data_IF_957289255102
#
_entry.id   IF_957289255102
#
_cell.length_a   1.000
_cell.length_b   1.000
_cell.length_c   1.000
_cell.angle_alpha   90.00
_cell.angle_beta   90.00
_cell.angle_gamma   90.00
#
_symmetry.space_group_name_H-M   'P 1'
#
loop_
_entity.id
_entity.type
_entity.pdbx_description
1 polymer ?
#
# COMPACT_ATOMS: atom_id res chain seq x y z
N UNK A 1 24.48 23.87 8.46
CA UNK A 1 24.00 23.98 7.43
C UNK A 1 22.61 23.27 7.88
N UNK A 2 21.34 24.45 7.79
CA UNK A 2 19.92 24.01 8.30
C UNK A 2 19.61 23.50 6.68
N UNK A 3 19.63 22.00 6.62
CA UNK A 3 19.20 21.56 5.43
C UNK A 3 17.19 21.74 5.39
N UNK A 4 16.53 21.95 6.64
CA UNK A 4 15.17 21.56 6.25
C UNK A 4 14.49 22.80 5.73
N UNK A 5 14.84 24.20 5.62
CA UNK A 5 14.75 24.67 4.29
C UNK A 5 14.38 24.20 2.98
N UNK A 6 15.26 23.30 2.63
CA UNK A 6 15.47 22.80 1.42
C UNK A 6 14.59 21.43 0.90
N UNK A 7 13.78 21.04 2.11
CA UNK A 7 13.06 19.89 2.13
C UNK A 7 11.43 20.23 1.38
N UNK A 8 10.64 19.54 0.58
CA UNK A 8 9.29 19.40 0.09
C UNK A 8 8.62 19.50 1.67
N UNK A 9 7.49 20.76 1.57
CA UNK A 9 6.80 21.21 2.38
C UNK A 9 5.88 19.85 2.67
N UNK A 10 5.50 19.77 4.46
CA UNK A 10 5.12 18.53 4.59
C UNK A 10 6.02 17.34 5.40
N UNK A 11 7.16 17.71 4.52
CA UNK A 11 8.13 16.39 5.10
C UNK A 11 8.89 16.38 6.43
N UNK A 12 8.82 17.60 7.18
CA UNK A 12 9.33 18.20 8.47
C UNK A 12 8.16 17.52 9.91
N UNK A 13 6.86 17.20 8.88
CA UNK A 13 6.05 16.67 9.91
C UNK A 13 5.32 15.12 10.05
N UNK A 14 6.80 14.65 9.32
CA UNK A 14 6.43 13.25 8.92
C UNK A 14 7.05 12.79 9.99
N UNK A 15 6.42 11.47 10.88
CA UNK A 15 7.37 10.48 12.07
C UNK A 15 7.30 9.59 11.52
N UNK A 16 8.84 9.23 11.65
CA UNK A 16 8.92 7.48 11.08
C UNK A 16 8.19 6.85 11.28
N UNK A 17 7.94 5.82 10.26
CA UNK A 17 7.07 4.71 10.72
C UNK A 17 7.86 3.75 11.48
N UNK A 18 7.22 3.25 12.62
CA UNK A 18 7.66 2.32 13.48
C UNK A 18 7.01 1.18 13.20
N UNK A 19 7.82 0.19 12.42
CA UNK A 19 7.18 -1.31 11.96
C UNK A 19 7.24 -1.95 13.25
N UNK A 20 6.16 -3.20 13.26
CA UNK A 20 5.79 -4.41 14.23
C UNK A 20 7.37 -4.48 14.69
N UNK A 21 8.15 -5.10 15.68
CA UNK A 21 9.12 -5.63 16.32
C UNK A 21 9.32 -7.27 15.57
N UNK A 22 10.51 -7.37 15.39
CA UNK A 22 10.92 -8.65 14.69
C UNK A 22 10.77 -9.64 16.30
N UNK A 23 10.66 -10.77 15.07
CA UNK A 23 10.22 -11.93 16.02
C UNK A 23 11.55 -12.56 17.31
N UNK A 24 12.82 -12.00 17.04
CA UNK A 24 14.08 -12.14 17.10
C UNK A 24 14.31 -11.23 18.50
N UNK A 25 14.12 -9.75 18.15
CA UNK A 25 13.88 -8.82 18.94
C UNK A 25 12.88 -9.07 20.30
N UNK A 26 11.88 -9.61 20.14
CA UNK A 26 11.04 -10.04 21.05
C UNK A 26 11.54 -11.16 21.89
N UNK A 27 11.76 -12.21 20.92
CA UNK A 27 12.54 -13.34 21.90
C UNK A 27 13.47 -13.14 22.80
N UNK A 28 14.47 -12.17 22.56
CA UNK A 28 15.62 -11.39 22.88
C UNK A 28 15.36 -10.62 24.56
N UNK A 29 14.34 -9.60 24.14
CA UNK A 29 14.32 -9.17 25.51
C UNK A 29 12.91 -9.57 26.43
N UNK A 30 12.42 -10.54 26.05
CA UNK A 30 11.48 -10.99 27.07
C UNK A 30 12.43 -12.80 27.09
N UNK A 31 13.89 -12.97 27.02
CA UNK A 31 14.12 -13.96 27.28
C UNK A 31 13.27 -15.81 26.64
N UNK A 32 12.92 -15.29 25.21
CA UNK A 32 11.39 -16.10 25.45
C UNK A 32 12.80 -17.41 23.60
N UNK A 33 12.13 -18.83 23.98
CA UNK A 33 12.49 -19.92 23.03
C UNK A 33 11.74 -19.74 21.82
N UNK A 34 10.58 -19.13 22.03
CA UNK A 34 9.56 -19.74 20.83
C UNK A 34 8.62 -18.13 21.02
N UNK A 35 8.35 -18.27 20.04
CA UNK A 35 6.93 -16.55 19.82
C UNK A 35 6.36 -17.51 18.58
N UNK A 36 4.68 -16.81 18.22
CA UNK A 36 4.07 -17.12 17.36
C UNK A 36 3.81 -15.83 17.06
N UNK A 37 3.90 -15.31 15.52
CA UNK A 37 3.94 -13.87 14.80
C UNK A 37 2.50 -14.05 13.93
N UNK A 38 2.15 -13.13 14.58
CA UNK A 38 0.57 -13.08 14.25
C UNK A 38 0.57 -11.36 13.64
N UNK A 39 1.47 -10.79 13.19
CA UNK A 39 1.25 -8.98 13.07
C UNK A 39 2.07 -8.90 11.35
N UNK A 40 1.78 -8.05 10.76
CA UNK A 40 2.61 -8.02 9.33
C UNK A 40 1.80 -8.81 7.91
N UNK A 41 1.08 -9.02 8.18
CA UNK A 41 0.21 -10.25 7.46
C UNK A 41 1.33 -11.05 6.80
N UNK A 42 1.70 -11.77 7.48
CA UNK A 42 3.06 -12.41 6.78
C UNK A 42 1.99 -14.45 7.09
N UNK A 43 2.40 -14.76 5.80
CA UNK A 43 1.96 -16.18 5.34
C UNK A 43 2.91 -17.10 6.02
N UNK A 44 1.99 -17.56 7.35
CA UNK A 44 2.80 -18.65 8.46
C UNK A 44 2.78 -19.93 7.96
N UNK A 45 2.50 -20.39 6.56
CA UNK A 45 2.83 -21.55 5.95
C UNK A 45 3.78 -21.69 5.65
N UNK A 46 4.50 -20.40 4.93
CA UNK A 46 5.69 -20.03 4.40
C UNK A 46 5.23 -20.21 2.93
N UNK A 47 6.46 -20.39 1.70
CA UNK A 47 5.91 -20.36 0.33
C UNK A 47 5.74 -21.91 0.28
N UNK A 48 5.40 -22.17 -1.06
CA UNK A 48 4.91 -23.28 -1.75
C UNK A 48 6.30 -23.90 -1.94
N UNK A 49 6.00 -25.12 -2.02
CA UNK A 49 7.98 -26.42 -2.10
C UNK A 49 8.06 -25.63 -3.48
N UNK A 50 7.04 -25.86 -4.90
CA UNK A 50 7.22 -25.39 -5.94
C UNK A 50 8.15 -24.26 -5.93
N UNK A 51 8.12 -23.07 -5.49
CA UNK A 51 8.89 -22.07 -5.01
C UNK A 51 10.12 -21.62 -5.03
N UNK A 52 9.97 -22.94 -3.63
CA UNK A 52 11.36 -23.19 -3.13
C UNK A 52 12.17 -23.81 -3.72
N UNK A 53 11.86 -25.04 -5.07
CA UNK A 53 12.83 -25.22 -5.50
C UNK A 53 12.88 -24.60 -6.58
N UNK A 54 11.91 -23.60 -7.83
CA UNK A 54 12.60 -22.95 -8.44
C UNK A 54 13.44 -21.92 -8.08
N UNK A 55 13.53 -21.23 -6.70
CA UNK A 55 14.46 -20.18 -5.75
C UNK A 55 15.92 -21.26 -5.83
N UNK A 56 15.66 -22.34 -5.75
CA UNK A 56 17.26 -22.97 -5.34
C UNK A 56 17.96 -23.57 -6.87
N UNK A 57 16.77 -23.77 -7.50
CA UNK A 57 17.19 -24.06 -9.16
C UNK A 57 18.12 -22.71 -9.83
N UNK A 58 17.65 -21.74 -9.60
CA UNK A 58 17.99 -20.53 -10.12
C UNK A 58 19.34 -19.93 -10.02
N UNK A 59 19.82 -19.65 -11.48
CA UNK A 59 21.47 -19.47 -10.70
C UNK A 59 21.93 -18.18 -11.66
N UNK A 60 20.95 -17.32 -12.48
CA UNK A 60 21.37 -15.82 -13.19
C UNK A 60 20.62 -14.63 -12.04
N UNK A 61 20.97 -14.85 -10.94
CA UNK A 61 21.48 -13.78 -9.96
C UNK A 61 21.71 -12.67 -10.63
N UNK A 62 22.44 -12.73 -11.13
CA UNK A 62 23.49 -11.63 -11.61
C UNK A 62 23.08 -11.11 -12.58
N UNK A 63 22.14 -11.84 -13.52
CA UNK A 63 21.46 -10.76 -14.71
C UNK A 63 20.28 -9.72 -14.21
N UNK A 64 20.20 -9.06 -14.98
CA UNK A 64 18.83 -8.03 -15.03
C UNK A 64 17.75 -9.00 -15.50
N UNK A 65 16.71 -8.37 -14.96
CA UNK A 65 15.32 -9.08 -15.53
C UNK A 65 14.74 -8.41 -16.34
N UNK A 66 14.11 -9.14 -16.64
CA UNK A 66 12.92 -8.17 -18.03
C UNK A 66 12.24 -6.81 -17.44
N UNK A 67 12.73 -5.26 -17.32
CA UNK A 67 11.89 -4.24 -17.05
C UNK A 67 10.82 -4.25 -17.29
N UNK A 68 10.53 -5.14 -18.20
CA UNK A 68 8.56 -4.67 -19.04
C UNK A 68 8.28 -5.91 -17.86
N UNK A 69 8.82 -6.67 -17.25
CA UNK A 69 8.27 -7.89 -16.34
C UNK A 69 7.22 -8.98 -17.29
N UNK A 70 7.39 -8.61 -18.91
CA UNK A 70 6.76 -9.23 -19.98
C UNK A 70 5.83 -10.82 -19.23
N UNK A 71 6.82 -11.80 -19.20
CA UNK A 71 6.33 -13.33 -18.75
C UNK A 71 5.45 -13.14 -17.30
N UNK A 72 5.75 -12.37 -16.47
CA UNK A 72 5.24 -12.51 -15.32
C UNK A 72 3.17 -11.19 -15.45
N UNK A 73 3.45 -10.32 -16.27
CA UNK A 73 2.33 -9.81 -16.41
C UNK A 73 1.15 -10.90 -17.58
N UNK A 74 1.92 -11.15 -18.61
CA UNK A 74 0.93 -12.08 -19.47
C UNK A 74 0.66 -13.65 -18.44
N UNK A 75 1.14 -13.80 -17.48
CA UNK A 75 0.82 -14.89 -17.00
C UNK A 75 -0.42 -14.18 -15.17
N UNK A 76 -0.17 -13.20 -14.89
CA UNK A 76 -1.05 -12.48 -14.36
C UNK A 76 -2.19 -12.18 -15.38
N UNK A 77 -2.39 -12.08 -16.45
CA UNK A 77 -3.22 -11.55 -17.52
C UNK A 77 -4.23 -12.98 -17.47
N UNK A 78 -3.45 -13.94 -17.39
CA UNK A 78 -4.55 -15.34 -18.08
C UNK A 78 -4.99 -15.87 -16.71
N UNK A 79 -4.55 -15.18 -15.79
CA UNK A 79 -4.99 -15.66 -14.33
C UNK A 79 -6.37 -14.90 -14.12
N UNK A 80 -6.13 -13.70 -13.86
CA UNK A 80 -6.84 -12.36 -13.70
C UNK A 80 -7.98 -12.03 -14.93
N UNK A 81 -7.79 -12.86 -16.03
CA UNK A 81 -8.52 -12.25 -17.54
C UNK A 81 -8.84 -10.88 -17.42
N UNK A 82 -7.64 -9.81 -16.98
CA UNK A 82 -6.95 -8.62 -17.65
C UNK A 82 -6.04 -8.93 -18.89
N UNK A 83 -6.28 -7.77 -19.57
CA UNK A 83 -5.56 -7.47 -20.23
C UNK A 83 -3.82 -6.48 -19.84
N UNK A 84 -2.91 -7.08 -20.70
CA UNK A 84 -1.46 -7.06 -20.05
C UNK A 84 -1.12 -5.35 -19.67
N UNK A 85 -2.23 -4.23 -20.33
CA UNK A 85 -2.13 -3.16 -20.62
C UNK A 85 -2.55 -2.51 -19.09
N UNK A 86 -3.34 -3.67 -18.85
CA UNK A 86 -4.28 -2.93 -17.25
C UNK A 86 -3.92 -3.72 -16.40
N UNK A 87 -1.76 -4.06 -16.51
CA UNK A 87 -0.93 -4.67 -15.25
C UNK A 87 0.22 -3.80 -15.27
N UNK A 88 0.16 -3.14 -14.00
CA UNK A 88 1.40 -2.54 -13.38
C UNK A 88 2.25 -3.69 -12.71
N UNK A 89 3.67 -3.18 -12.43
CA UNK A 89 4.32 -4.20 -11.87
C UNK A 89 5.26 -3.09 -10.69
N UNK A 90 5.24 -3.72 -9.08
CA UNK A 90 6.23 -3.16 -8.73
C UNK A 90 6.66 -4.31 -7.59
N UNK A 91 7.76 -3.37 -6.72
CA UNK A 91 8.70 -4.36 -5.77
C UNK A 91 7.09 -4.05 -4.49
N UNK A 92 5.73 -4.23 -4.53
CA UNK A 92 5.17 -4.49 -3.51
C UNK A 92 4.19 -3.31 -3.82
N UNK A 93 3.47 -3.64 -2.68
CA UNK A 93 1.95 -2.44 -2.85
C UNK A 93 2.52 -0.50 -2.73
N UNK A 94 3.69 -0.82 -2.05
CA UNK A 94 4.16 0.52 -1.81
C UNK A 94 4.90 1.38 -2.55
N UNK A 95 5.46 0.13 -4.06
CA UNK A 95 5.87 1.03 -4.83
C UNK A 95 4.89 1.36 -5.56
N UNK A 96 3.90 0.80 -5.87
CA UNK A 96 2.67 1.13 -6.88
C UNK A 96 2.31 2.24 -6.13
N UNK A 97 1.96 2.68 -4.63
CA UNK A 97 0.96 3.98 -3.61
C UNK A 97 2.16 4.92 -4.32
N UNK A 98 3.48 4.55 -4.43
CA UNK A 98 4.82 6.03 -4.71
C UNK A 98 4.20 6.08 -6.19
N UNK A 99 4.53 5.36 -7.12
CA UNK A 99 4.23 5.52 -8.51
C UNK A 99 3.19 6.74 -8.70
N UNK A 100 1.66 6.28 -7.96
CA UNK A 100 0.39 6.76 -8.58
C UNK A 100 0.32 7.84 -7.41
N UNK A 101 1.56 8.33 -6.28
CA UNK A 101 0.91 9.72 -5.52
C UNK A 101 2.07 10.62 -6.62
N UNK A 102 3.83 9.90 -7.14
CA UNK A 102 4.20 11.06 -8.18
C UNK A 102 3.63 11.25 -9.49
N UNK A 103 2.79 10.13 -10.02
CA UNK A 103 1.94 10.48 -11.06
C UNK A 103 0.60 11.83 -10.90
N UNK A 104 -0.05 11.62 -9.89
CA UNK A 104 -1.23 12.71 -9.93
C UNK A 104 -1.14 12.95 -8.50
N UNK A 105 -0.52 13.10 -7.36
CA UNK A 105 -0.66 14.33 -6.36
C UNK A 105 0.66 15.11 -6.03
N UNK A 106 0.15 16.82 -5.51
CA UNK A 106 1.09 17.47 -5.56
C UNK A 106 0.42 18.78 -4.53
N UNK A 107 1.59 19.79 -4.59
CA UNK A 107 0.59 20.72 -3.44
C UNK A 107 -1.03 21.48 -4.03
N UNK A 108 -1.10 21.10 -5.05
CA UNK A 108 -2.19 21.82 -6.01
C UNK A 108 -3.09 20.78 -5.83
N UNK A 109 -3.47 19.66 -5.24
CA UNK A 109 -3.91 18.21 -5.12
C UNK A 109 -4.63 17.75 -4.26
N UNK A 110 -5.53 17.37 -4.08
CA UNK A 110 -6.22 16.59 -2.88
C UNK A 110 -6.50 15.09 -2.74
N UNK A 111 -6.22 14.52 -1.73
CA UNK A 111 -6.94 12.89 -1.84
C UNK A 111 -7.58 12.28 -0.49
N UNK A 112 -8.12 11.57 -1.04
CA UNK A 112 -9.05 10.96 0.46
C UNK A 112 -8.19 9.65 0.91
N UNK A 113 -8.68 9.44 1.89
CA UNK A 113 -8.39 8.19 2.58
C UNK A 113 -9.53 7.67 4.13
N UNK A 114 -9.29 6.64 4.29
CA UNK A 114 -10.50 6.95 6.04
C UNK A 114 -8.99 6.71 6.91
N UNK A 115 -9.75 7.50 8.06
CA UNK A 115 -8.98 7.26 9.39
C UNK A 115 -8.80 5.28 9.87
N UNK A 116 -7.47 4.93 10.17
CA UNK A 116 -7.36 3.49 10.28
C UNK A 116 -7.26 3.07 9.21
N UNK A 117 -6.54 3.36 8.12
CA UNK A 117 -6.19 2.87 7.07
C UNK A 117 -4.71 2.39 6.63
N UNK A 118 -4.29 2.15 5.69
CA UNK A 118 -2.79 2.29 5.38
C UNK A 118 -2.31 3.58 5.67
N UNK A 119 -1.19 3.59 6.58
CA UNK A 119 -0.16 4.81 7.24
C UNK A 119 0.45 4.98 5.90
N UNK A 120 0.49 4.13 4.47
CA UNK A 120 1.14 5.00 3.95
C UNK A 120 0.56 5.88 2.90
N UNK A 121 -0.55 5.74 2.50
CA UNK A 121 -1.43 7.08 1.95
C UNK A 121 -1.46 7.81 2.52
N UNK A 122 -1.22 7.90 4.01
CA UNK A 122 -1.12 9.94 4.48
C UNK A 122 0.42 9.97 4.32
N UNK A 123 1.04 9.16 4.27
CA UNK A 123 2.72 9.31 3.94
C UNK A 123 3.20 10.05 2.75
N UNK A 124 2.59 9.25 1.89
CA UNK A 124 2.60 9.75 0.28
C UNK A 124 2.11 10.91 0.08
N UNK A 125 1.25 11.29 0.55
CA UNK A 125 0.54 12.78 0.81
C UNK A 125 1.31 13.47 1.06
N UNK A 126 2.20 13.42 2.16
CA UNK A 126 3.01 14.49 2.81
C UNK A 126 4.02 14.29 2.12
N UNK A 127 4.75 13.40 1.54
CA UNK A 127 6.15 13.56 0.52
C UNK A 127 5.55 14.23 -0.60
N UNK A 128 4.31 14.29 -0.89
CA UNK A 128 3.92 15.15 -2.31
C UNK A 128 3.67 16.64 -1.44
N UNK A 129 3.56 17.62 -0.31
CA UNK A 129 3.42 18.05 -0.54
C UNK A 129 1.37 18.39 -0.60
N UNK A 130 0.54 17.07 -0.66
CA UNK A 130 -0.44 17.12 -1.22
C UNK A 130 -1.68 17.28 -0.08
N UNK A 131 -2.01 17.90 0.22
CA UNK A 131 -3.35 18.23 1.02
C UNK A 131 -4.66 16.57 1.19
N UNK A 132 -4.59 16.24 1.93
CA UNK A 132 -5.55 14.95 2.36
C UNK A 132 -6.75 15.28 3.32
N UNK A 133 -7.51 14.52 2.57
CA UNK A 133 -8.70 14.43 3.94
C UNK A 133 -8.73 12.81 4.75
N UNK A 134 -8.78 12.92 5.59
CA UNK A 134 -8.73 11.74 6.74
C UNK A 134 -9.84 11.33 7.29
N UNK A 135 -10.95 10.87 6.34
CA UNK A 135 -12.02 10.78 7.22
C UNK A 135 -12.20 9.48 8.24
N UNK A 136 -13.19 10.44 8.87
CA UNK A 136 -13.69 9.57 10.27
C UNK A 136 -14.27 7.75 9.50
N UNK A 137 -13.77 6.72 10.24
CA UNK A 137 -14.62 5.60 10.12
C UNK A 137 -15.78 4.94 10.52
N UNK A 138 -16.41 4.29 9.70
CA UNK A 138 -17.74 4.24 10.15
C UNK A 138 -17.35 2.27 10.37
N UNK A 139 -17.54 2.21 11.85
CA UNK A 139 -17.27 0.64 12.53
C UNK A 139 -16.12 0.31 11.99
N UNK A 140 -15.06 0.99 11.70
CA UNK A 140 -13.39 0.71 11.55
C UNK A 140 -13.09 0.77 10.25
N UNK A 141 -14.41 0.79 9.51
CA UNK A 141 -14.34 0.71 7.70
C UNK A 141 -14.24 1.79 7.20
N UNK A 142 -14.29 1.82 5.73
CA UNK A 142 -15.08 3.12 4.86
C UNK A 142 -16.30 3.45 5.34
N UNK A 143 -16.35 5.06 5.57
CA UNK A 143 -17.32 5.61 5.22
C UNK A 143 -17.42 6.50 4.05
N UNK A 144 -17.67 5.51 3.29
CA UNK A 144 -17.67 5.83 1.44
C UNK A 144 -19.06 7.36 1.26
N UNK A 145 -19.94 7.68 1.77
CA UNK A 145 -20.99 8.62 2.16
C UNK A 145 -19.94 9.84 2.51
N UNK A 146 -19.24 9.57 3.07
CA UNK A 146 -18.50 10.87 4.02
C UNK A 146 -17.41 10.81 2.71
N UNK A 147 -16.43 10.04 2.09
CA UNK A 147 -15.66 9.89 1.26
C UNK A 147 -16.21 11.59 0.07
N UNK A 148 -17.55 10.87 -0.88
CA UNK A 148 -18.60 11.54 -1.09
C UNK A 148 -18.43 13.38 -0.79
N UNK A 149 -18.67 13.27 0.69
CA UNK A 149 -18.86 14.75 0.75
C UNK A 149 -17.54 15.84 0.85
N UNK A 150 -16.60 14.92 0.68
CA UNK A 150 -14.91 15.81 0.67
C UNK A 150 -14.51 15.94 -0.63
N UNK A 151 -15.66 14.99 -1.66
CA UNK A 151 -14.84 14.77 -3.19
C UNK A 151 -14.95 16.42 -3.65
N UNK A 152 -14.24 16.94 -4.29
CA UNK A 152 -13.60 18.52 -4.94
C UNK A 152 -13.05 18.46 -6.31
N UNK A 153 -13.23 19.60 -6.58
CA UNK A 153 -12.26 19.71 -8.29
C UNK A 153 -10.69 19.74 -8.18
N UNK A 154 -9.84 19.63 -6.60
CA UNK A 154 -8.63 19.25 -6.40
C UNK A 154 -8.60 17.68 -5.74
N UNK A 155 -9.60 17.28 -6.02
CA UNK A 155 -9.35 15.59 -5.60
C UNK A 155 -8.73 14.89 -7.00
N UNK A 156 -7.51 13.62 -6.71
CA UNK A 156 -7.08 13.33 -7.48
C UNK A 156 -7.12 11.88 -7.22
N UNK A 157 -6.53 11.59 -6.26
CA UNK A 157 -7.12 10.22 -5.83
C UNK A 157 -7.83 9.96 -4.50
N UNK A 158 -8.40 8.58 -4.46
CA UNK A 158 -9.39 8.05 -3.76
C UNK A 158 -8.59 6.53 -3.11
N UNK A 159 -8.00 6.89 -1.82
CA UNK A 159 -7.47 4.99 -1.40
C UNK A 159 -8.37 4.42 -0.48
N UNK A 160 -8.46 3.15 -1.23
CA UNK A 160 -9.59 1.86 -0.31
C UNK A 160 -8.87 1.14 -0.58
N UNK A 161 -8.73 0.10 0.66
CA UNK A 161 -8.00 -0.63 0.96
C UNK A 161 -9.30 -1.51 1.01
N UNK A 162 -9.48 -2.45 0.44
CA UNK A 162 -10.72 -3.97 0.51
C UNK A 162 -10.27 -5.57 0.11
N UNK A 163 -10.33 -6.08 1.42
CA UNK A 163 -10.34 -5.68 3.31
C UNK A 163 -9.69 -4.46 3.22
N UNK A 164 -9.97 -3.43 4.35
CA UNK A 164 -9.45 -2.64 5.42
C UNK A 164 -8.05 -3.08 5.55
N UNK A 165 -6.77 -2.55 5.24
CA UNK A 165 -5.32 -2.62 6.25
C UNK A 165 -5.30 -1.74 7.31
N UNK A 166 -5.69 -1.99 8.83
CA UNK A 166 -5.29 -3.35 9.36
C UNK A 166 -6.25 -3.83 10.00
N UNK A 167 -8.24 -2.87 9.62
CA UNK A 167 -8.85 -3.87 10.40
C UNK A 167 -9.87 -4.66 9.77
N UNK A 168 -9.62 -5.14 8.32
CA UNK A 168 -10.53 -6.49 8.12
C UNK A 168 -11.28 -5.71 7.72
N UNK A 169 -12.09 -4.85 7.73
CA UNK A 169 -13.28 -4.68 7.59
C UNK A 169 -13.45 -4.32 5.49
N UNK A 170 -14.49 -4.60 5.01
CA UNK A 170 -14.90 -5.14 3.68
C UNK A 170 -15.90 -3.96 3.13
N UNK A 171 -15.81 -3.42 2.43
CA UNK A 171 -16.87 -3.30 1.58
C UNK A 171 -17.35 -4.49 0.19
N UNK A 172 -18.76 -4.49 -0.19
CA UNK A 172 -19.29 -5.56 -0.81
C UNK A 172 -19.10 -5.10 -2.26
N UNK A 173 -19.27 -5.74 -3.22
CA UNK A 173 -19.19 -4.76 -4.97
C UNK A 173 -20.20 -4.25 -5.22
N UNK A 174 -21.51 -4.24 -4.52
CA UNK A 174 -22.42 -3.19 -5.04
C UNK A 174 -22.32 -2.19 -4.09
N UNK A 175 -21.96 -2.21 -2.75
CA UNK A 175 -21.11 -0.77 -2.10
C UNK A 175 -19.96 0.15 -2.66
N UNK A 176 -19.46 -0.53 -3.19
CA UNK A 176 -18.13 -0.27 -4.15
C UNK A 176 -18.97 0.49 -5.58
N UNK A 177 -19.26 0.02 -6.04
CA UNK A 177 -20.51 0.00 -7.58
C UNK A 177 -21.34 1.39 -7.26
N UNK A 178 -21.90 1.24 -6.68
CA UNK A 178 -22.94 2.40 -6.26
C UNK A 178 -21.97 4.12 -5.56
N UNK A 179 -20.52 3.94 -5.61
CA UNK A 179 -19.88 4.77 -4.76
C UNK A 179 -19.63 5.13 -6.26
N UNK A 180 -19.13 4.58 -7.25
CA UNK A 180 -18.15 4.87 -8.21
C UNK A 180 -19.39 5.44 -9.42
N UNK A 181 -20.59 5.03 -9.11
CA UNK A 181 -21.82 5.71 -9.61
C UNK A 181 -22.31 6.93 -9.74
N UNK A 182 -21.45 7.62 -8.42
CA UNK A 182 -22.11 9.29 -7.78
C UNK A 182 -20.79 10.11 -8.52
#
# INVERSE_FOLDING_TARGET
>A
MDYLKYINPGIDSIKPYEPGKSADDVMEKYNLSKIVKLASNENSLGPSPKVKSVINEFKDIHLYPDGDGKQLKSKISEVELLSDENIILGNGSNEILEMVSQTFLSERSECIFSKHAFVVYKLAAKVRGCNFHEVEAKSWGHDLDKFIEHINENTRVIFIANPNNPTGTYLTHYEIDKFLQK
#
